data_IF_385586660055
#
_entry.id   IF_385586660055
#
_cell.length_a   1.000
_cell.length_b   1.000
_cell.length_c   1.000
_cell.angle_alpha   90.00
_cell.angle_beta   90.00
_cell.angle_gamma   90.00
#
_symmetry.space_group_name_H-M   'P 1'
#
loop_
_entity.id
_entity.type
_entity.pdbx_description
1 polymer ?
#
# COMPACT_ATOMS: atom_id res chain seq x y z
N UNK A 1 -8.12 3.12 7.88
CA UNK A 1 -7.16 3.20 6.67
C UNK A 1 -6.28 1.87 7.17
N UNK A 2 -5.48 1.23 6.09
CA UNK A 2 -5.11 0.20 6.44
C UNK A 2 -3.91 0.58 5.38
N UNK A 3 -2.30 0.49 5.97
CA UNK A 3 -1.14 0.91 5.58
C UNK A 3 -0.23 -0.82 5.14
N UNK A 4 0.36 -0.69 4.03
CA UNK A 4 0.83 -1.84 3.53
C UNK A 4 1.99 -1.75 2.83
N UNK A 5 3.23 -2.28 3.10
CA UNK A 5 4.16 -2.44 2.96
C UNK A 5 4.69 -2.61 1.45
N UNK A 6 5.10 -2.12 0.29
CA UNK A 6 5.46 -3.14 -0.87
C UNK A 6 6.80 -3.65 -0.83
N UNK A 7 6.63 -4.91 -1.37
CA UNK A 7 7.34 -6.05 -1.24
C UNK A 7 7.65 -6.63 -2.99
N UNK A 8 8.91 -7.04 -3.59
CA UNK A 8 8.79 -7.30 -5.19
C UNK A 8 8.49 -6.26 -6.13
N UNK A 9 9.18 -6.90 -7.56
CA UNK A 9 8.66 -6.17 -8.62
C UNK A 9 8.46 -6.85 -9.40
N UNK A 10 8.21 -8.31 -9.95
CA UNK A 10 7.38 -8.61 -10.94
C UNK A 10 5.99 -9.06 -10.66
N UNK A 11 5.90 -9.86 -9.20
CA UNK A 11 4.88 -9.50 -8.67
C UNK A 11 4.93 -8.99 -7.45
N UNK A 12 4.08 -8.03 -6.77
CA UNK A 12 4.03 -7.39 -6.00
C UNK A 12 2.93 -7.60 -4.51
N UNK A 13 3.51 -7.81 -3.55
CA UNK A 13 3.03 -8.12 -1.86
C UNK A 13 2.76 -6.99 -1.44
N UNK A 14 1.90 -7.08 -0.50
CA UNK A 14 1.04 -5.80 -0.13
C UNK A 14 1.31 -6.82 1.91
N UNK A 15 2.43 -6.08 2.85
CA UNK A 15 2.63 -6.70 3.75
C UNK A 15 1.82 -5.63 4.64
N UNK A 16 0.49 -6.06 5.59
CA UNK A 16 0.06 -4.80 6.38
C UNK A 16 0.92 -4.51 7.97
N UNK A 17 0.68 -3.41 7.53
CA UNK A 17 1.43 -2.83 9.18
C UNK A 17 0.73 -3.24 10.23
N UNK A 18 0.83 -3.88 10.40
CA UNK A 18 0.16 -4.03 11.69
C UNK A 18 0.08 -3.57 13.15
N UNK A 19 -0.77 -2.80 13.57
CA UNK A 19 -0.38 -1.90 15.07
C UNK A 19 -1.41 -3.23 16.44
N UNK A 20 -1.01 -4.19 16.89
CA UNK A 20 -1.38 -5.36 17.64
C UNK A 20 -1.89 -4.21 18.78
N UNK A 21 -1.40 -3.12 19.14
CA UNK A 21 -2.14 -2.17 20.45
C UNK A 21 -3.35 -1.90 19.80
N UNK A 22 -3.49 -1.82 18.75
CA UNK A 22 -5.55 -1.11 18.45
C UNK A 22 -6.00 -2.20 17.64
N UNK A 23 -7.39 -2.85 18.23
CA UNK A 23 -8.06 -3.59 17.67
C UNK A 23 -8.07 -4.06 16.50
N UNK A 24 -8.55 -3.18 15.73
CA UNK A 24 -8.93 -3.03 14.24
C UNK A 24 -7.20 -3.56 13.60
N UNK A 25 -6.21 -3.47 13.67
CA UNK A 25 -5.15 -3.62 12.96
C UNK A 25 -4.21 -4.86 13.84
N UNK A 26 -5.12 -5.29 14.64
CA UNK A 26 -4.11 -6.50 15.62
C UNK A 26 -4.45 -7.89 14.31
N UNK A 27 -4.06 -7.82 13.25
CA UNK A 27 -4.16 -8.64 12.16
C UNK A 27 -3.00 -9.04 11.27
N UNK A 28 -2.10 -9.69 11.19
CA UNK A 28 -1.19 -10.46 10.72
C UNK A 28 -1.70 -10.75 8.49
N UNK A 29 -1.81 -10.00 8.00
CA UNK A 29 -1.44 -10.16 6.30
C UNK A 29 -0.53 -9.91 5.59
N UNK A 30 -0.88 -10.87 4.57
CA UNK A 30 0.12 -11.08 3.14
C UNK A 30 -0.19 -11.07 2.14
N UNK A 31 -0.53 -10.48 1.38
CA UNK A 31 -1.38 -10.76 0.21
C UNK A 31 -0.93 -9.84 -1.11
N UNK A 32 -0.82 -11.18 -2.62
CA UNK A 32 -0.11 -10.27 -3.66
C UNK A 32 -1.11 -9.35 -3.91
N UNK A 33 -1.24 -8.67 -4.74
CA UNK A 33 -1.56 -7.44 -5.43
C UNK A 33 -1.20 -7.11 -6.91
N UNK A 34 -2.63 -6.75 -7.71
CA UNK A 34 -2.45 -6.52 -9.02
C UNK A 34 -2.30 -4.74 -9.18
N UNK A 35 -1.26 -4.32 -9.18
CA UNK A 35 -1.53 -2.58 -9.48
C UNK A 35 -1.90 -2.25 -10.69
N UNK A 36 -2.60 -0.85 -10.81
CA UNK A 36 -2.77 -0.72 -12.27
C UNK A 36 -1.56 -0.82 -13.35
N UNK A 37 -1.10 -0.77 -14.11
CA UNK A 37 -0.17 -1.00 -14.96
C UNK A 37 0.77 0.48 -14.66
N UNK A 38 0.37 1.42 -14.85
CA UNK A 38 0.80 2.74 -14.79
C UNK A 38 1.54 3.17 -13.82
N UNK A 39 0.85 2.35 -12.17
CA UNK A 39 1.36 2.19 -10.96
C UNK A 39 2.94 1.50 -10.48
N UNK A 40 2.50 0.22 -11.31
CA UNK A 40 3.30 -1.08 -11.54
C UNK A 40 4.71 -0.57 -12.00
N UNK A 41 4.77 0.21 -13.10
CA UNK A 41 5.59 0.90 -13.69
C UNK A 41 6.15 1.98 -12.86
N UNK A 42 5.60 2.89 -12.61
CA UNK A 42 6.29 3.98 -11.65
C UNK A 42 6.84 3.00 -9.88
N UNK A 43 6.47 2.47 -9.39
CA UNK A 43 6.91 1.59 -8.74
C UNK A 43 7.89 0.89 -9.09
N UNK A 44 7.88 0.45 -9.76
CA UNK A 44 9.67 -0.27 -10.32
C UNK A 44 10.58 0.94 -10.83
N UNK A 45 9.94 2.28 -11.27
CA UNK A 45 10.88 2.73 -11.79
C UNK A 45 11.60 3.57 -10.60
N UNK A 46 10.97 3.83 -9.74
CA UNK A 46 11.17 4.65 -7.86
C UNK A 46 12.17 3.39 -7.37
N UNK A 47 11.87 2.09 -7.25
CA UNK A 47 13.06 1.00 -6.58
C UNK A 47 13.94 1.05 -7.67
N UNK A 48 14.00 0.82 -9.08
CA UNK A 48 15.34 0.89 -9.96
C UNK A 48 16.17 2.40 -9.35
N UNK A 49 15.60 2.98 -9.32
CA UNK A 49 16.23 4.86 -8.36
C UNK A 49 16.73 4.27 -6.87
N UNK A 50 16.03 3.88 -6.36
CA UNK A 50 15.96 3.97 -4.87
C UNK A 50 16.11 2.67 -4.12
N UNK A 51 16.92 1.29 -4.41
CA UNK A 51 16.90 -0.15 -4.13
C UNK A 51 16.75 0.03 -2.91
N UNK A 52 16.77 0.45 -1.60
CA UNK A 52 16.82 0.36 -0.38
C UNK A 52 15.42 1.11 0.36
N UNK A 53 14.32 1.89 -0.92
CA UNK A 53 13.78 2.70 -0.54
C UNK A 53 12.22 2.03 0.35
N UNK A 54 12.18 2.33 1.12
CA UNK A 54 10.54 2.10 1.37
C UNK A 54 9.25 2.85 1.04
N UNK A 55 8.43 1.83 0.61
CA UNK A 55 7.50 2.49 -0.16
C UNK A 55 6.00 1.42 0.40
N UNK A 56 4.65 2.37 0.41
CA UNK A 56 4.03 1.94 1.08
C UNK A 56 2.06 2.38 0.17
N UNK A 57 1.53 1.48 0.18
CA UNK A 57 0.21 1.86 -0.04
C UNK A 57 -0.73 1.58 1.06
N UNK A 58 -1.78 2.50 0.76
CA UNK A 58 -3.00 2.57 2.11
C UNK A 58 -4.21 3.08 1.12
N UNK A 59 -5.37 2.43 1.63
CA UNK A 59 -6.46 3.36 1.38
C UNK A 59 -6.80 4.56 1.98
N UNK A 60 -7.69 5.67 1.17
CA UNK A 60 -7.97 7.14 1.39
C UNK A 60 -8.85 6.71 1.83
N UNK A 61 -9.98 6.31 2.47
CA UNK A 61 -11.23 6.36 3.10
C UNK A 61 -11.09 5.28 4.00
N UNK A 62 -11.23 5.40 5.25
CA UNK A 62 -11.84 4.59 6.58
C UNK A 62 -12.60 3.07 6.02
N UNK A 63 -11.68 2.12 5.93
CA UNK A 63 -12.70 1.08 5.94
C UNK A 63 -11.68 -0.23 6.44
N UNK A 64 -12.67 -1.71 6.57
CA UNK A 64 -12.31 -2.53 7.53
C UNK A 64 -11.42 -3.53 6.06
N UNK A 65 -10.48 -3.71 7.01
CA UNK A 65 -9.40 -5.19 6.60
C UNK A 65 -10.52 -5.97 5.46
N UNK A 66 -11.18 -6.88 5.67
CA UNK A 66 -12.03 -7.44 4.91
C UNK A 66 -12.29 -6.86 3.97
N UNK A 67 -13.03 -5.62 3.88
CA UNK A 67 -13.87 -4.70 2.91
C UNK A 67 -12.52 -4.42 1.74
N UNK A 68 -11.08 -4.08 2.02
CA UNK A 68 -10.05 -4.41 0.72
C UNK A 68 -10.13 -5.62 0.40
N UNK A 69 -10.66 -6.89 0.93
CA UNK A 69 -10.19 -7.88 0.05
C UNK A 69 -11.19 -8.20 -0.84
N UNK A 70 -12.81 -7.44 -0.85
CA UNK A 70 -14.06 -8.36 -1.54
C UNK A 70 -14.59 -7.35 -2.03
N UNK A 71 -14.18 -5.89 -2.08
CA UNK A 71 -14.61 -4.79 -2.71
C UNK A 71 -13.72 -4.25 -3.86
N UNK A 72 -14.34 -3.99 -4.77
CA UNK A 72 -13.75 -3.24 -5.73
C UNK A 72 -14.27 -1.87 -5.65
N UNK A 73 -13.16 -1.17 -6.41
CA UNK A 73 -13.44 0.57 -6.59
C UNK A 73 -12.57 0.99 -4.95
N UNK A 74 -11.84 0.51 -4.35
CA UNK A 74 -11.30 1.35 -3.48
C UNK A 74 -10.23 2.54 -3.66
N UNK A 75 -10.15 3.64 -3.36
CA UNK A 75 -9.07 4.08 -3.87
C UNK A 75 -8.19 4.38 -3.13
N UNK A 76 -6.80 4.00 -3.65
CA UNK A 76 -5.41 4.09 -2.73
C UNK A 76 -4.37 5.23 -3.29
N UNK A 77 -3.73 5.28 -2.47
CA UNK A 77 -2.50 6.26 -2.53
C UNK A 77 -1.42 5.41 -2.57
N UNK A 78 0.11 5.93 -3.35
CA UNK A 78 1.13 5.43 -2.96
C UNK A 78 2.11 6.60 -2.55
N UNK A 79 2.95 5.93 -1.10
CA UNK A 79 3.86 6.82 -0.86
C UNK A 79 5.30 6.56 -0.61
N UNK A 80 6.04 7.17 -0.48
CA UNK A 80 7.51 7.13 0.37
C UNK A 80 7.66 7.43 1.27
N UNK A 81 7.83 5.79 2.14
CA UNK A 81 7.85 5.68 3.44
C UNK A 81 6.81 5.72 4.25
N UNK A 82 6.76 5.80 5.53
CA UNK A 82 5.69 5.85 6.04
C UNK A 82 5.21 7.71 5.68
N UNK A 83 4.03 8.19 5.48
CA UNK A 83 3.47 9.47 5.02
C UNK A 83 3.31 10.08 6.35
N UNK A 84 3.85 11.46 6.58
CA UNK A 84 3.55 12.45 7.87
C UNK A 84 2.17 13.00 7.36
N UNK A 85 1.16 13.42 8.83
CA UNK A 85 -0.27 13.75 8.46
C UNK A 85 0.37 15.09 6.97
N UNK A 86 -0.88 15.00 5.81
CA UNK A 86 -0.68 16.14 4.85
C UNK A 86 -0.15 15.90 3.99
N UNK A 87 1.08 15.02 3.67
CA UNK A 87 2.08 14.30 3.39
C UNK A 87 1.16 13.93 1.69
N UNK A 88 1.96 14.90 0.23
CA UNK A 88 1.43 14.34 -0.41
C UNK A 88 1.97 13.17 -1.23
N UNK A 89 0.71 12.32 -1.61
CA UNK A 89 1.10 10.67 -1.88
C UNK A 89 2.31 11.21 -3.44
N UNK A 90 2.91 10.16 -3.92
CA UNK A 90 3.48 9.77 -5.15
C UNK A 90 2.47 9.66 -6.22
N UNK A 91 1.26 8.82 -6.30
CA UNK A 91 0.21 8.29 -7.11
C UNK A 91 -1.25 7.51 -5.73
N UNK A 92 -2.17 8.61 -6.37
CA UNK A 92 -3.58 7.81 -6.44
C UNK A 92 -3.64 6.91 -7.14
N UNK A 93 -4.64 5.96 -7.33
CA UNK A 93 -4.93 5.07 -7.80
C UNK A 93 -6.34 4.42 -7.51
N UNK A 94 -6.78 3.59 -8.04
CA UNK A 94 -8.44 2.36 -7.62
C UNK A 94 -7.80 1.11 -8.14
#
# INVERSE_FOLDING_TARGET
MHGFIMQGLDHVYLVHICMFHMANHRWQLIVTADLPPQVLQEYRKLRAQNPDQLYTIANVVPARLDDLLTHDNIEYRMDKGIPAPKSKPLVFFI
#
